data_IF_933510446683
#
_entry.id   IF_933510446683
#
_cell.length_a   1.000
_cell.length_b   1.000
_cell.length_c   1.000
_cell.angle_alpha   90.00
_cell.angle_beta   90.00
_cell.angle_gamma   90.00
#
_symmetry.space_group_name_H-M   'P 1'
#
loop_
_entity.id
_entity.type
_entity.pdbx_description
1 polymer ?
#
# COMPACT_ATOMS: atom_id res chain seq x y z
N UNK A 1 18.89 -15.42 -8.54
CA UNK A 1 18.27 -14.32 -9.27
C UNK A 1 19.72 -14.07 -9.52
N UNK A 2 19.72 -13.53 -11.03
CA UNK A 2 20.51 -13.02 -11.74
C UNK A 2 20.76 -11.76 -11.19
N UNK A 3 22.11 -10.86 -11.33
CA UNK A 3 22.51 -9.75 -11.09
C UNK A 3 22.81 -8.74 -12.42
N UNK A 4 22.13 -9.11 -13.27
CA UNK A 4 22.25 -8.59 -15.18
C UNK A 4 20.98 -8.07 -14.88
N UNK A 5 21.40 -6.75 -15.55
CA UNK A 5 19.82 -6.09 -16.43
C UNK A 5 19.49 -6.72 -17.57
N UNK A 6 18.34 -6.94 -18.35
CA UNK A 6 17.82 -8.36 -19.06
C UNK A 6 17.20 -7.28 -19.76
N UNK A 7 16.29 -6.35 -19.67
CA UNK A 7 15.84 -5.31 -20.68
C UNK A 7 15.89 -3.68 -20.52
N UNK A 8 15.13 -2.94 -21.52
CA UNK A 8 14.92 -1.45 -21.01
C UNK A 8 13.89 -1.07 -21.02
N UNK A 9 13.50 0.34 -21.18
CA UNK A 9 11.98 0.62 -21.29
C UNK A 9 12.08 2.20 -22.40
N UNK A 10 11.38 2.39 -22.88
CA UNK A 10 10.57 3.29 -23.45
C UNK A 10 9.81 4.27 -22.74
N UNK A 11 9.93 5.48 -22.95
CA UNK A 11 8.98 6.54 -22.52
C UNK A 11 7.57 6.02 -23.40
N UNK A 12 6.61 5.72 -22.81
CA UNK A 12 4.86 5.69 -23.28
C UNK A 12 5.12 7.21 -23.35
N UNK A 13 3.33 7.71 -23.95
CA UNK A 13 2.75 8.47 -24.40
C UNK A 13 2.13 8.62 -23.08
N UNK A 14 2.32 10.42 -22.39
CA UNK A 14 1.37 11.05 -21.41
C UNK A 14 0.52 10.58 -21.23
N UNK A 15 -0.32 9.74 -20.93
CA UNK A 15 -1.20 9.17 -20.54
C UNK A 15 -1.46 8.58 -18.90
N UNK A 16 -0.37 8.74 -18.71
CA UNK A 16 -0.62 8.26 -17.00
C UNK A 16 -1.02 9.20 -15.71
N UNK A 17 -1.23 8.64 -14.99
CA UNK A 17 -1.85 9.98 -13.94
C UNK A 17 -1.41 9.19 -12.52
N UNK A 18 -0.84 10.82 -11.56
CA UNK A 18 -0.83 10.33 -10.19
C UNK A 18 -2.07 10.31 -9.12
N UNK A 19 -1.72 9.45 -8.34
CA UNK A 19 -2.41 9.39 -7.08
C UNK A 19 -3.29 7.98 -6.93
N UNK A 20 -3.67 7.94 -6.05
CA UNK A 20 -4.27 6.66 -4.83
C UNK A 20 -5.72 6.96 -5.01
N UNK A 21 -6.82 6.02 -6.24
CA UNK A 21 -7.85 5.99 -6.24
C UNK A 21 -8.80 5.06 -4.60
N UNK A 22 -8.35 3.61 -4.15
CA UNK A 22 -9.26 2.65 -2.89
C UNK A 22 -8.16 2.32 -2.23
N UNK A 23 -7.95 2.26 -1.35
CA UNK A 23 -7.11 1.27 -0.49
C UNK A 23 -7.77 -0.09 0.20
N UNK A 24 -7.21 -0.96 -0.02
CA UNK A 24 -7.89 -2.04 0.43
C UNK A 24 -6.87 -3.35 1.73
N UNK A 25 -7.45 -3.72 2.79
CA UNK A 25 -6.61 -4.18 3.99
C UNK A 25 -7.54 -5.16 4.09
N UNK A 26 -6.60 -6.52 4.80
CA UNK A 26 -6.45 -8.06 4.70
C UNK A 26 -6.28 -7.74 5.81
N UNK A 27 -6.61 -9.07 7.04
CA UNK A 27 -5.53 -9.55 7.97
C UNK A 27 -4.36 -10.45 7.61
N UNK A 28 -3.27 -9.68 8.71
CA UNK A 28 -2.02 -10.97 8.02
C UNK A 28 -2.13 -12.17 8.16
N UNK A 29 -1.63 -12.59 7.41
CA UNK A 29 -1.81 -14.10 7.12
C UNK A 29 -2.88 -15.20 6.42
N UNK A 30 -4.01 -13.91 5.86
CA UNK A 30 -5.08 -14.71 5.30
C UNK A 30 -4.75 -15.00 3.84
N UNK A 31 -3.39 -14.27 2.83
CA UNK A 31 -3.61 -14.49 1.79
C UNK A 31 -3.19 -15.98 1.32
N UNK A 32 -1.94 -16.75 2.32
CA UNK A 32 -2.12 -18.00 2.11
C UNK A 32 -0.35 -18.03 0.76
N UNK A 33 -0.37 -18.75 0.00
CA UNK A 33 0.67 -18.48 -0.81
C UNK A 33 0.42 -17.48 -1.84
N UNK A 34 0.94 -16.91 -2.98
CA UNK A 34 0.97 -16.11 -3.76
C UNK A 34 1.36 -16.73 -5.15
N UNK A 35 0.63 -16.81 -5.99
CA UNK A 35 1.47 -17.33 -7.62
C UNK A 35 1.58 -15.59 -8.23
N UNK A 36 2.72 -16.36 -8.50
CA UNK A 36 3.47 -14.67 -9.04
C UNK A 36 3.96 -15.10 -10.56
N UNK A 37 3.50 -14.64 -11.28
CA UNK A 37 3.92 -14.55 -12.75
C UNK A 37 4.55 -13.09 -13.58
N UNK A 38 5.98 -12.83 -13.67
CA UNK A 38 6.21 -11.96 -14.10
C UNK A 38 6.01 -10.33 -13.75
N UNK A 39 6.38 -10.67 -12.28
CA UNK A 39 6.06 -9.66 -11.53
C UNK A 39 4.90 -9.39 -10.87
N UNK A 40 3.17 -10.07 -11.46
CA UNK A 40 2.33 -9.71 -11.08
C UNK A 40 2.07 -11.19 -10.14
N UNK A 41 0.66 -10.59 -9.25
CA UNK A 41 -0.03 -12.07 -8.34
C UNK A 41 -1.24 -12.09 -9.20
N UNK A 42 -1.02 -13.51 -9.69
CA UNK A 42 -2.58 -13.73 -9.96
C UNK A 42 -3.25 -14.98 -9.55
N UNK A 43 -3.01 -15.10 -8.44
CA UNK A 43 -4.11 -15.72 -7.29
C UNK A 43 -3.26 -15.67 -5.73
N UNK A 44 -3.99 -16.00 -4.84
CA UNK A 44 -3.48 -16.50 -3.78
C UNK A 44 -3.98 -17.54 -2.97
N UNK A 45 -3.46 -18.76 -2.02
CA UNK A 45 -4.50 -19.79 -1.50
C UNK A 45 -4.82 -19.82 -0.58
N UNK A 46 -4.74 -18.11 -0.13
CA UNK A 46 -5.85 -18.34 1.07
C UNK A 46 -7.25 -17.67 0.33
N UNK A 47 -7.69 -17.10 1.67
CA UNK A 47 -9.43 -16.58 1.57
C UNK A 47 -9.63 -15.09 2.48
N UNK A 48 -8.71 -14.16 1.70
CA UNK A 48 -8.63 -13.06 2.42
C UNK A 48 -10.14 -12.20 2.07
N UNK A 49 -10.36 -11.50 3.44
CA UNK A 49 -11.43 -10.71 3.44
C UNK A 49 -10.99 -9.39 3.39
N UNK A 50 -11.26 -8.44 2.20
CA UNK A 50 -10.44 -7.33 1.33
C UNK A 50 -11.67 -6.28 2.22
N UNK A 51 -11.02 -5.25 3.04
CA UNK A 51 -12.23 -3.86 3.52
C UNK A 51 -11.41 -2.85 2.84
N UNK A 52 -12.70 -2.41 2.23
CA UNK A 52 -12.22 -1.04 1.47
C UNK A 52 -11.99 0.09 1.88
N UNK A 53 -11.55 1.12 1.61
CA UNK A 53 -11.74 2.33 2.00
C UNK A 53 -10.98 3.41 1.18
N UNK A 54 -12.15 4.22 0.73
CA UNK A 54 -12.53 5.12 -0.20
C UNK A 54 -11.40 6.49 -0.03
N UNK A 55 -10.48 6.33 -0.60
CA UNK A 55 -9.42 7.97 -0.35
C UNK A 55 -9.49 8.53 -1.82
N UNK A 56 -9.37 9.82 -1.59
CA UNK A 56 -9.83 10.93 -2.46
C UNK A 56 -8.75 12.01 -2.09
N UNK A 57 -7.94 12.76 -3.03
CA UNK A 57 -6.57 13.94 -3.02
C UNK A 57 -5.65 13.35 -2.47
N UNK A 58 -5.18 14.14 -1.38
CA UNK A 58 -3.67 13.71 -0.93
C UNK A 58 -4.06 12.35 -0.10
N UNK A 59 -3.41 11.46 -0.85
CA UNK A 59 -3.01 10.06 -0.70
C UNK A 59 -2.20 9.58 -1.56
N UNK A 60 -0.95 8.77 -0.80
CA UNK A 60 -0.10 8.41 -1.82
C UNK A 60 0.94 7.44 -1.53
N UNK A 61 1.51 6.62 -2.79
CA UNK A 61 2.66 5.67 -2.02
C UNK A 61 3.65 5.37 -2.91
N UNK A 62 4.82 5.40 -1.70
CA UNK A 62 5.79 5.04 -2.16
C UNK A 62 6.78 4.35 -2.08
N UNK A 63 7.72 3.65 -2.72
CA UNK A 63 8.70 2.53 -2.30
C UNK A 63 10.04 3.36 -2.78
N UNK A 64 10.79 3.13 -1.54
CA UNK A 64 12.32 3.53 -1.97
C UNK A 64 13.00 2.42 -1.95
N UNK A 65 14.31 2.70 -2.83
CA UNK A 65 15.10 1.42 -3.04
C UNK A 65 16.03 1.60 -1.84
N UNK A 66 16.30 0.85 -0.96
CA UNK A 66 17.17 0.84 0.02
C UNK A 66 18.54 -0.42 -0.02
N UNK A 67 19.92 0.11 -0.52
CA UNK A 67 20.78 -1.20 -0.56
C UNK A 67 22.04 -0.48 -0.24
N UNK A 68 22.62 -1.28 0.26
CA UNK A 68 24.33 -1.18 0.69
C UNK A 68 25.21 -2.09 0.76
N UNK A 69 26.19 -1.54 -0.57
CA UNK A 69 27.28 -3.02 -1.05
C UNK A 69 28.05 -3.08 0.39
N UNK A 70 28.28 -2.55 1.23
CA UNK A 70 29.16 -2.54 2.47
C UNK A 70 28.84 -3.96 3.15
N UNK A 71 27.14 -3.57 3.91
CA UNK A 71 26.47 -4.78 4.17
C UNK A 71 25.68 -5.66 3.21
N UNK A 72 25.77 -5.33 2.24
CA UNK A 72 25.39 -6.47 1.22
C UNK A 72 24.08 -6.58 1.35
N UNK A 73 22.83 -5.71 1.48
CA UNK A 73 21.70 -5.73 1.35
C UNK A 73 21.24 -4.94 0.58
N UNK A 74 20.01 -5.14 0.36
CA UNK A 74 18.72 -4.51 -0.01
C UNK A 74 17.31 -4.72 -0.08
N UNK A 75 16.77 -4.36 0.44
CA UNK A 75 15.64 -4.09 0.85
C UNK A 75 14.27 -3.17 0.05
N UNK A 76 13.20 -2.96 -0.27
CA UNK A 76 12.14 -1.97 -0.17
C UNK A 76 11.04 -1.66 0.59
N UNK A 77 11.33 -0.41 0.65
CA UNK A 77 10.67 -0.06 2.30
C UNK A 77 9.57 0.97 1.50
N UNK A 78 8.16 0.50 1.46
CA UNK A 78 7.00 1.31 1.36
C UNK A 78 6.39 1.90 2.32
N UNK A 79 6.23 2.86 2.24
CA UNK A 79 5.10 4.33 2.98
C UNK A 79 4.35 4.18 1.86
N UNK A 80 2.87 3.92 2.53
CA UNK A 80 1.75 4.55 2.25
C UNK A 80 1.10 5.33 2.98
N UNK A 81 0.45 6.90 2.75
CA UNK A 81 0.06 8.00 3.65
C UNK A 81 -1.46 7.73 3.22
N UNK A 82 -2.02 7.72 3.84
CA UNK A 82 -3.82 7.61 3.22
C UNK A 82 -4.45 9.04 4.12
N UNK A 83 -5.39 9.89 3.51
CA UNK A 83 -6.31 10.68 4.14
C UNK A 83 -7.61 10.06 3.85
N UNK A 84 -8.59 10.23 4.95
CA UNK A 84 -9.87 9.87 5.07
C UNK A 84 -10.56 11.09 5.43
N UNK A 85 -11.53 11.36 4.67
CA UNK A 85 -12.27 12.57 5.17
C UNK A 85 -13.47 12.15 6.02
N UNK A 86 -13.84 12.97 6.74
CA UNK A 86 -15.50 12.76 7.63
C UNK A 86 -14.91 11.96 9.61
N UNK A 87 -15.41 11.78 10.43
CA UNK A 87 -14.96 11.01 11.03
C UNK A 87 -16.86 10.51 11.40
N UNK A 88 -16.18 9.01 11.78
CA UNK A 88 -17.66 8.53 12.32
C UNK A 88 -17.04 7.18 13.52
N UNK A 89 -18.11 6.82 14.46
CA UNK A 89 -17.63 6.05 14.73
C UNK A 89 -17.46 4.55 14.49
N UNK A 90 -17.72 4.03 13.42
CA UNK A 90 -17.38 3.05 12.38
C UNK A 90 -16.17 2.68 12.48
N UNK A 91 -15.63 4.00 11.70
CA UNK A 91 -14.33 3.75 10.68
C UNK A 91 -13.40 4.23 11.88
N UNK A 92 -13.48 4.95 13.35
CA UNK A 92 -12.76 5.23 14.07
C UNK A 92 -12.26 3.52 15.24
N UNK A 93 -13.32 2.97 14.85
CA UNK A 93 -13.06 1.69 15.90
C UNK A 93 -12.42 0.94 14.95
N UNK A 94 -12.72 0.86 13.25
CA UNK A 94 -12.03 0.04 12.18
C UNK A 94 -10.66 0.47 12.58
N UNK A 95 -9.63 1.84 12.54
CA UNK A 95 -8.68 1.96 12.45
C UNK A 95 -8.25 2.09 13.93
N UNK A 96 -9.05 1.23 14.71
CA UNK A 96 -8.20 1.50 16.03
C UNK A 96 -7.45 -0.19 16.16
N UNK A 97 -8.58 -0.71 15.78
CA UNK A 97 -8.02 -2.11 15.19
C UNK A 97 -6.92 -1.88 14.26
N UNK A 98 -6.87 -1.34 13.22
CA UNK A 98 -5.50 -1.50 12.07
C UNK A 98 -4.48 -1.06 13.06
N UNK A 99 -4.56 -0.08 13.47
CA UNK A 99 -3.35 0.53 14.26
C UNK A 99 -2.67 -0.51 15.18
N UNK A 100 -3.02 -1.67 15.71
CA UNK A 100 -2.71 -2.89 16.74
C UNK A 100 -2.39 -3.63 15.56
N UNK A 101 -2.87 -4.05 14.03
CA UNK A 101 -2.33 -5.24 13.11
C UNK A 101 -1.46 -5.30 12.21
N UNK A 102 -1.07 -5.94 11.66
CA UNK A 102 -0.10 -5.61 10.76
C UNK A 102 -0.68 -6.44 9.84
N UNK A 103 -1.78 -5.80 8.67
CA UNK A 103 -2.37 -5.96 7.22
C UNK A 103 -1.52 -6.22 5.94
N UNK A 104 -2.33 -7.17 5.36
CA UNK A 104 -1.96 -6.94 4.07
C UNK A 104 -2.78 -5.84 3.33
N UNK A 105 -2.24 -4.99 2.26
CA UNK A 105 -2.43 -4.02 1.95
C UNK A 105 -2.64 -3.73 0.20
N UNK A 106 -3.41 -3.52 -0.90
CA UNK A 106 -3.93 -3.72 -1.94
C UNK A 106 -4.04 -2.60 -1.63
N UNK A 107 -3.33 -1.61 -3.09
CA UNK A 107 -3.92 -0.15 -3.53
C UNK A 107 -4.05 0.01 -4.67
N UNK A 108 -5.02 0.71 -5.09
CA UNK A 108 -5.64 0.54 -6.52
C UNK A 108 -5.47 2.08 -6.93
N UNK A 109 -4.58 2.53 -7.97
CA UNK A 109 -4.28 3.67 -8.44
C UNK A 109 -5.42 4.28 -9.63
N UNK A 110 -4.97 5.43 -9.67
CA UNK A 110 -6.59 6.04 -10.77
C UNK A 110 -5.65 5.44 -12.19
N UNK A 111 -4.52 4.85 -12.45
CA UNK A 111 -4.64 3.88 -13.77
C UNK A 111 -5.48 3.27 -14.19
N UNK A 112 -5.22 2.34 -13.13
CA UNK A 112 -6.24 0.97 -12.83
C UNK A 112 -5.59 0.23 -12.74
N UNK A 113 -4.24 0.29 -11.52
CA UNK A 113 -3.54 -0.79 -11.55
C UNK A 113 -3.82 -1.44 -9.71
N UNK A 114 -3.40 -2.15 -9.62
CA UNK A 114 -3.56 -2.62 -7.81
C UNK A 114 -2.04 -3.10 -7.93
N UNK A 115 -1.66 -2.75 -6.62
CA UNK A 115 0.04 -2.79 -5.46
C UNK A 115 -0.77 -3.38 -4.78
N UNK A 116 0.04 -5.07 -4.39
CA UNK A 116 -0.14 -5.49 -3.07
C UNK A 116 1.24 -5.23 -1.95
N UNK A 117 1.08 -4.12 -1.13
CA UNK A 117 1.83 -4.05 -0.43
C UNK A 117 1.47 -4.71 1.17
N UNK A 118 3.26 -5.40 1.23
CA UNK A 118 3.33 -5.93 2.51
C UNK A 118 2.64 -7.71 2.67
N UNK A 119 3.06 -8.29 1.81
CA UNK A 119 3.12 -9.65 1.12
C UNK A 119 3.52 -10.71 2.12
N UNK A 120 4.72 -10.06 2.58
CA UNK A 120 5.46 -11.00 3.20
C UNK A 120 5.40 -10.53 4.96
N UNK A 121 5.67 -9.92 5.07
CA UNK A 121 6.41 -8.73 6.44
C UNK A 121 4.89 -8.62 7.47
N UNK A 122 3.41 -8.04 5.96
CA UNK A 122 2.47 -6.95 6.12
C UNK A 122 3.00 -5.72 6.53
N UNK A 123 2.06 -4.71 6.59
CA UNK A 123 2.04 -3.44 6.71
C UNK A 123 2.23 -2.79 8.07
N UNK A 124 2.75 -2.02 8.45
CA UNK A 124 2.88 -1.61 10.28
C UNK A 124 2.05 0.02 10.01
N UNK A 125 1.28 0.22 10.68
CA UNK A 125 0.57 1.76 11.13
C UNK A 125 1.51 2.47 11.89
N UNK A 126 2.53 3.13 11.46
CA UNK A 126 3.37 3.40 12.34
C UNK A 126 2.95 5.32 12.52
N UNK A 127 2.41 5.72 12.67
CA UNK A 127 2.24 6.86 12.49
C UNK A 127 0.33 7.58 11.95
N UNK A 128 0.23 8.85 12.40
CA UNK A 128 -1.10 9.39 12.14
C UNK A 128 -2.02 9.87 12.83
N UNK A 129 -3.30 10.66 12.56
CA UNK A 129 -3.38 11.81 13.15
C UNK A 129 -5.30 11.79 13.26
N UNK A 130 -5.50 12.26 14.03
CA UNK A 130 -7.60 12.32 14.43
C UNK A 130 -7.28 13.44 14.17
N UNK A 131 -7.87 14.27 13.19
CA UNK A 131 -8.11 15.55 13.29
C UNK A 131 -9.78 16.49 12.92
N UNK A 132 -9.95 17.26 13.70
CA UNK A 132 -11.42 18.15 13.59
C UNK A 132 -11.15 19.31 12.44
N UNK A 133 -10.09 19.83 12.30
CA UNK A 133 -9.67 20.90 12.10
C UNK A 133 -10.31 22.78 12.64
N UNK A 134 -9.81 23.41 12.62
CA UNK A 134 -10.13 24.72 13.18
C UNK A 134 -10.85 25.95 12.44
N UNK A 135 -10.70 25.81 11.14
CA UNK A 135 -11.70 26.36 10.06
C UNK A 135 -12.60 25.96 9.37
N UNK A 136 -13.59 26.01 8.72
CA UNK A 136 -14.54 25.52 8.19
C UNK A 136 -14.13 24.57 6.52
N UNK A 137 -13.15 25.12 6.25
CA UNK A 137 -12.38 24.62 5.32
C UNK A 137 -11.13 23.60 5.85
N UNK A 138 -11.06 23.34 6.82
CA UNK A 138 -9.95 22.03 7.12
C UNK A 138 -10.73 20.92 7.25
N UNK A 139 -9.67 20.07 7.23
CA UNK A 139 -9.80 18.72 6.98
C UNK A 139 -10.26 18.18 8.62
N UNK A 140 -11.52 17.39 8.30
CA UNK A 140 -12.28 16.57 9.39
C UNK A 140 -12.50 14.99 9.09
N UNK A 141 -10.96 14.52 10.15
CA UNK A 141 -11.16 12.81 9.39
C UNK A 141 -9.53 12.57 10.11
N UNK A 142 -9.35 11.71 9.03
CA UNK A 142 -7.88 10.87 9.76
C UNK A 142 -7.00 10.88 8.53
N UNK A 143 -6.28 10.64 8.96
CA UNK A 143 -4.87 10.54 8.34
C UNK A 143 -3.94 9.40 9.01
N UNK A 144 -3.56 8.52 7.95
CA UNK A 144 -2.52 7.30 8.46
C UNK A 144 -1.51 7.24 7.43
N UNK A 145 -0.27 6.56 8.17
CA UNK A 145 0.75 6.29 7.87
C UNK A 145 1.19 5.12 7.88
N UNK A 146 1.19 4.17 6.76
CA UNK A 146 1.56 2.61 6.78
C UNK A 146 2.87 2.68 6.19
N UNK A 147 3.93 1.72 6.86
CA UNK A 147 5.03 1.30 6.56
C UNK A 147 5.35 -0.39 6.24
N UNK A 148 5.62 -0.94 4.90
CA UNK A 148 6.04 -2.10 4.81
C UNK A 148 7.87 -2.35 4.04
N UNK A 149 8.23 -3.54 5.18
CA UNK A 149 9.36 -3.44 4.31
C UNK A 149 9.50 -5.19 3.54
N UNK A 150 10.50 -4.94 2.55
CA UNK A 150 9.82 -6.48 2.00
C UNK A 150 11.19 -6.52 1.22
N UNK A 151 11.53 -7.72 0.72
CA UNK A 151 12.63 -8.00 -0.23
C UNK A 151 12.32 -7.71 -1.53
N UNK A 152 11.39 -7.72 -1.89
CA UNK A 152 10.97 -7.16 -3.25
C UNK A 152 9.94 -5.88 -3.10
N UNK A 153 9.88 -5.33 -4.70
CA UNK A 153 9.02 -4.05 -4.59
C UNK A 153 7.69 -4.41 -4.39
N UNK A 154 6.77 -3.69 -4.20
CA UNK A 154 5.11 -4.52 -4.05
C UNK A 154 4.78 -5.03 -5.99
N UNK A 155 4.04 -6.02 -5.91
CA UNK A 155 3.27 -6.61 -7.14
C UNK A 155 2.63 -5.83 -7.77
N UNK A 156 2.37 -6.48 -8.73
CA UNK A 156 1.04 -6.02 -9.66
C UNK A 156 0.23 -6.80 -8.84
N UNK A 157 -1.03 -6.95 -8.76
CA UNK A 157 -1.99 -8.14 -8.73
C UNK A 157 -3.05 -7.64 -9.76
N UNK A 158 -3.23 -9.39 -9.96
CA UNK A 158 -4.40 -9.13 -11.13
C UNK A 158 -6.22 -8.60 -10.59
N UNK A 159 -7.00 -8.03 -11.22
CA UNK A 159 -8.10 -7.39 -10.46
C UNK A 159 -9.34 -8.46 -10.52
#
# INVERSE_FOLDING_TARGET
MGCLITSGRKVPCKSAVGGIKTIYFADYGTLGNATIVAGEITGVSGTPDWFQFDVKGNSSMETAITSSRENGTTFYDTTLNMTLTFQDKATQEELKLIAHARPHVAVEDYNGNFFLVGLENGGDVNGGTIVTGAAMGDLTGYTLTVNAQETAPPFFVTS
#
